data_IF_700251047976
#
_entry.id   IF_700251047976
#
_cell.length_a   1.000
_cell.length_b   1.000
_cell.length_c   1.000
_cell.angle_alpha   90.00
_cell.angle_beta   90.00
_cell.angle_gamma   90.00
#
_symmetry.space_group_name_H-M   'P 1'
#
loop_
_entity.id
_entity.type
_entity.pdbx_description
1 polymer ?
#
# COMPACT_ATOMS: atom_id res chain seq x y z
N UNK A 1 54.38 17.43 6.90
CA UNK A 1 54.34 17.79 8.32
C UNK A 1 53.42 16.81 9.33
N UNK A 2 54.12 15.71 9.86
CA UNK A 2 53.82 15.05 10.83
C UNK A 2 53.53 15.39 12.24
N UNK A 3 52.01 15.05 12.83
CA UNK A 3 52.26 15.89 14.10
C UNK A 3 51.51 15.08 14.85
N UNK A 4 52.29 14.94 16.30
CA UNK A 4 51.12 14.57 17.10
C UNK A 4 51.07 15.33 18.54
N UNK A 5 50.02 15.42 19.21
CA UNK A 5 49.69 16.23 19.88
C UNK A 5 48.77 15.54 21.33
N UNK A 6 49.52 15.60 22.10
CA UNK A 6 48.21 14.72 23.43
C UNK A 6 47.68 15.27 23.75
N UNK A 7 47.60 17.06 24.20
CA UNK A 7 46.70 17.41 24.54
C UNK A 7 46.44 19.13 24.06
N UNK A 8 45.66 19.57 24.25
CA UNK A 8 46.00 21.04 23.82
C UNK A 8 43.96 21.62 24.15
N UNK A 9 44.32 23.32 24.88
CA UNK A 9 43.10 23.56 24.98
C UNK A 9 42.35 24.84 23.42
N UNK A 10 43.33 25.37 22.87
CA UNK A 10 42.92 25.85 21.66
C UNK A 10 43.97 25.70 20.62
N UNK A 11 43.78 24.74 19.18
CA UNK A 11 44.42 24.85 18.42
C UNK A 11 44.11 25.26 17.23
N UNK A 12 44.88 25.77 16.39
CA UNK A 12 44.70 26.10 14.80
C UNK A 12 45.69 25.19 13.86
N UNK A 13 45.18 24.68 12.90
CA UNK A 13 46.25 24.35 12.19
C UNK A 13 45.81 24.53 10.83
N UNK A 14 46.63 25.19 9.93
CA UNK A 14 45.88 25.51 8.24
C UNK A 14 46.07 23.98 7.82
N UNK A 15 47.65 23.72 7.42
CA UNK A 15 47.60 22.14 6.71
C UNK A 15 48.06 21.02 7.58
N UNK A 16 48.08 20.07 7.58
CA UNK A 16 49.11 18.90 7.99
C UNK A 16 49.14 17.80 6.61
N UNK A 17 49.58 16.79 6.78
CA UNK A 17 49.68 15.69 6.20
C UNK A 17 49.29 14.77 6.83
N UNK A 18 49.73 14.56 7.96
CA UNK A 18 49.41 13.44 9.18
C UNK A 18 49.47 14.08 10.40
N UNK A 19 48.22 14.04 11.05
CA UNK A 19 48.06 14.83 12.38
C UNK A 19 47.06 13.68 13.35
N UNK A 20 47.61 13.51 14.21
CA UNK A 20 47.10 12.44 15.57
C UNK A 20 47.06 13.54 16.69
N UNK A 21 45.71 13.44 17.18
CA UNK A 21 45.53 14.29 18.08
C UNK A 21 44.57 13.32 19.50
N UNK A 22 45.44 13.38 20.49
CA UNK A 22 44.46 12.42 21.79
C UNK A 22 43.30 13.38 22.15
N UNK A 23 43.64 14.41 22.26
CA UNK A 23 42.59 15.07 23.12
C UNK A 23 42.74 16.72 23.21
N UNK A 24 41.48 17.15 22.52
CA UNK A 24 41.36 18.84 22.30
C UNK A 24 40.07 19.24 22.76
N UNK A 25 40.42 20.72 23.56
CA UNK A 25 38.75 21.38 23.77
C UNK A 25 38.14 21.96 22.84
N UNK A 26 39.33 23.37 21.97
CA UNK A 26 38.73 23.80 20.44
C UNK A 26 39.96 23.63 19.64
N UNK A 27 39.34 22.83 18.51
CA UNK A 27 40.13 22.63 17.28
C UNK A 27 39.63 23.00 16.15
N UNK A 28 40.47 23.80 15.16
CA UNK A 28 40.15 24.27 13.97
C UNK A 28 41.37 23.74 13.11
N UNK A 29 41.15 23.44 12.07
CA UNK A 29 41.87 22.62 10.54
C UNK A 29 41.28 23.09 9.35
N UNK A 30 42.31 23.20 8.91
CA UNK A 30 41.71 24.24 7.35
C UNK A 30 42.11 23.05 6.42
N UNK A 31 42.99 22.25 6.01
CA UNK A 31 43.06 21.02 5.27
C UNK A 31 43.79 20.10 6.45
N UNK A 32 44.26 18.51 5.96
CA UNK A 32 44.61 17.71 6.30
C UNK A 32 44.27 16.28 5.41
N UNK A 33 45.17 15.68 5.38
CA UNK A 33 45.45 14.62 4.51
C UNK A 33 44.80 13.18 5.45
N UNK A 34 45.34 13.19 6.36
CA UNK A 34 45.38 11.92 7.49
C UNK A 34 45.01 12.78 8.55
N UNK A 35 44.07 12.48 9.34
CA UNK A 35 43.82 12.87 10.68
C UNK A 35 43.24 12.20 11.68
N UNK A 36 43.48 11.82 12.44
CA UNK A 36 43.20 11.48 14.26
C UNK A 36 42.88 11.77 14.90
N UNK A 37 41.83 11.68 15.68
CA UNK A 37 41.61 12.58 16.60
C UNK A 37 40.92 11.60 17.89
N UNK A 38 41.79 11.25 18.64
CA UNK A 38 40.76 10.58 20.25
C UNK A 38 39.09 11.12 20.33
N UNK A 39 40.07 12.54 20.81
CA UNK A 39 38.66 13.07 21.91
C UNK A 39 38.86 14.76 21.79
N UNK A 40 37.45 14.76 20.87
CA UNK A 40 37.56 16.66 20.63
C UNK A 40 36.14 17.05 21.06
N UNK A 41 36.20 18.44 22.01
CA UNK A 41 34.73 19.21 22.66
C UNK A 41 34.18 19.51 21.40
N UNK A 42 35.31 20.43 20.83
CA UNK A 42 34.99 21.81 19.31
C UNK A 42 35.51 21.22 18.54
N UNK A 43 35.26 20.66 17.39
CA UNK A 43 35.78 20.62 16.25
C UNK A 43 35.58 21.16 15.10
N UNK A 44 36.20 21.86 14.35
CA UNK A 44 35.66 22.21 13.40
C UNK A 44 37.18 22.12 11.62
N UNK A 45 36.40 21.14 10.77
CA UNK A 45 36.89 20.90 9.71
C UNK A 45 37.15 21.39 8.99
N UNK A 46 37.83 22.32 7.67
CA UNK A 46 37.37 22.61 6.32
C UNK A 46 37.50 21.85 5.15
N UNK A 47 38.40 21.09 5.09
CA UNK A 47 39.02 20.25 4.53
C UNK A 47 39.66 18.56 4.93
N UNK A 48 39.11 17.42 4.58
CA UNK A 48 39.98 16.74 5.09
C UNK A 48 40.08 15.04 4.04
N UNK A 49 41.03 14.47 3.60
CA UNK A 49 40.91 13.41 2.97
C UNK A 49 40.93 11.66 3.58
N UNK A 50 41.28 11.84 4.67
CA UNK A 50 40.63 10.79 5.44
C UNK A 50 41.11 11.23 7.10
N UNK A 51 40.14 11.28 7.56
CA UNK A 51 39.25 11.41 9.11
C UNK A 51 38.54 10.50 10.16
N UNK A 52 39.99 10.31 11.24
CA UNK A 52 39.02 9.13 11.73
C UNK A 52 38.76 10.27 13.52
N UNK A 53 37.95 9.93 13.73
CA UNK A 53 37.19 10.90 15.27
C UNK A 53 36.42 9.49 16.24
N UNK A 54 37.45 9.45 17.09
CA UNK A 54 36.75 8.24 18.32
C UNK A 54 35.57 8.87 18.71
N UNK A 55 35.46 10.14 19.18
CA UNK A 55 34.39 10.78 20.13
C UNK A 55 34.61 12.51 19.85
N UNK A 56 33.19 13.34 19.58
CA UNK A 56 33.38 14.16 19.51
C UNK A 56 31.75 15.00 20.38
N UNK A 57 32.18 16.15 21.02
CA UNK A 57 30.78 16.50 21.25
C UNK A 57 29.77 17.61 20.05
N UNK A 58 30.98 18.44 19.36
CA UNK A 58 30.32 19.27 18.15
C UNK A 58 31.26 19.09 17.31
N UNK A 59 31.17 18.61 16.60
CA UNK A 59 31.47 18.66 15.03
C UNK A 59 31.05 18.96 13.90
N UNK A 60 31.81 19.95 13.22
CA UNK A 60 31.44 20.14 11.40
C UNK A 60 32.77 20.23 10.90
N UNK A 61 32.34 19.60 10.25
CA UNK A 61 33.31 19.19 8.98
C UNK A 61 32.55 19.93 7.29
N UNK A 62 33.31 20.60 6.66
CA UNK A 62 32.87 20.93 5.46
C UNK A 62 32.58 19.96 4.06
N UNK A 63 34.01 19.50 4.21
CA UNK A 63 33.89 18.41 3.15
C UNK A 63 35.25 17.08 3.62
N UNK A 64 34.69 16.16 3.33
CA UNK A 64 35.51 15.17 3.41
C UNK A 64 35.39 13.31 2.31
N UNK A 65 36.84 13.28 1.81
CA UNK A 65 36.59 12.12 1.08
C UNK A 65 36.31 10.82 2.00
N UNK A 66 36.86 10.11 3.17
CA UNK A 66 36.80 9.47 4.04
C UNK A 66 36.85 9.53 5.54
N UNK A 67 35.53 9.56 6.40
CA UNK A 67 35.33 9.81 7.15
C UNK A 67 34.67 8.51 8.10
N UNK A 68 35.09 8.64 9.03
CA UNK A 68 34.93 7.59 10.24
C UNK A 68 34.94 8.07 11.96
N UNK A 69 33.36 7.70 12.31
CA UNK A 69 33.25 8.67 13.67
C UNK A 69 32.35 7.43 14.74
N UNK A 70 33.30 7.40 15.74
CA UNK A 70 32.60 6.46 16.26
C UNK A 70 31.43 6.61 16.75
N UNK A 71 31.64 7.75 17.98
CA UNK A 71 30.37 8.68 18.56
C UNK A 71 30.43 9.96 18.23
N UNK A 72 29.33 10.99 18.06
CA UNK A 72 29.35 12.17 18.50
C UNK A 72 27.83 12.76 18.54
N UNK A 73 27.84 13.86 19.80
CA UNK A 73 26.44 14.33 20.06
C UNK A 73 26.01 15.22 18.98
N UNK A 74 26.68 16.22 18.69
CA UNK A 74 26.04 16.93 17.52
C UNK A 74 27.18 17.12 16.32
N UNK A 75 26.91 16.60 15.31
CA UNK A 75 27.41 16.38 13.81
C UNK A 75 26.49 17.26 12.65
N UNK A 76 27.65 17.93 11.88
CA UNK A 76 27.48 18.53 11.14
C UNK A 76 28.65 18.49 9.76
N UNK A 77 27.65 17.83 8.43
CA UNK A 77 29.15 17.36 7.17
C UNK A 77 28.04 18.04 6.37
N UNK A 78 28.73 19.18 5.41
CA UNK A 78 28.17 19.37 4.23
C UNK A 78 27.99 18.59 3.09
N UNK A 79 29.64 18.40 2.85
CA UNK A 79 29.64 17.14 2.17
C UNK A 79 30.45 16.26 1.98
N UNK A 80 30.41 14.51 1.98
CA UNK A 80 31.31 13.52 1.68
C UNK A 80 31.23 12.32 0.73
N UNK A 81 31.89 12.18 0.01
CA UNK A 81 31.96 10.71 -0.57
C UNK A 81 31.81 9.15 0.36
N UNK A 82 32.77 9.01 1.69
CA UNK A 82 32.53 7.65 1.73
C UNK A 82 32.16 8.25 3.18
N UNK A 83 30.70 8.15 4.68
CA UNK A 83 30.51 8.11 5.76
C UNK A 83 30.82 6.92 6.73
N UNK A 84 31.25 6.53 7.90
CA UNK A 84 30.67 5.72 8.56
C UNK A 84 30.28 6.65 9.83
N UNK A 85 29.62 6.04 10.45
CA UNK A 85 28.77 6.73 11.85
C UNK A 85 28.80 5.48 12.55
N UNK A 86 29.14 5.30 13.74
CA UNK A 86 28.31 4.14 14.84
C UNK A 86 27.54 4.91 15.60
N UNK A 87 27.47 5.85 16.00
CA UNK A 87 26.64 6.57 16.72
C UNK A 87 26.58 7.75 16.93
N UNK A 88 25.10 8.15 16.40
CA UNK A 88 25.07 9.96 16.86
C UNK A 88 23.90 10.28 17.37
N UNK A 89 23.82 11.36 18.77
CA UNK A 89 22.55 12.13 18.67
C UNK A 89 21.60 12.96 17.94
N UNK A 90 22.53 13.76 17.17
CA UNK A 90 22.17 14.95 15.88
C UNK A 90 22.93 14.47 15.35
N UNK A 91 22.57 14.33 13.89
CA UNK A 91 23.37 14.25 12.57
C UNK A 91 22.31 15.33 11.60
N UNK A 92 23.03 16.06 10.72
CA UNK A 92 22.62 16.44 9.47
C UNK A 92 24.16 16.61 8.79
N UNK A 93 23.52 16.06 7.55
CA UNK A 93 24.49 15.80 6.05
C UNK A 93 23.69 16.48 4.91
N UNK A 94 24.66 17.61 4.70
CA UNK A 94 23.91 17.82 2.97
C UNK A 94 24.18 17.02 2.22
N UNK A 95 25.08 16.37 1.60
CA UNK A 95 25.30 15.16 0.43
C UNK A 95 26.13 14.48 0.86
N UNK A 96 26.31 13.36 0.51
CA UNK A 96 27.05 12.45 0.95
C UNK A 96 26.60 11.05 -0.45
N UNK A 97 27.77 10.70 -0.64
CA UNK A 97 27.87 9.24 -1.91
C UNK A 97 27.06 8.43 -0.83
N UNK A 98 28.10 7.68 -0.40
CA UNK A 98 27.88 6.46 0.73
C UNK A 98 27.63 6.74 1.93
N UNK A 99 26.52 6.41 2.89
CA UNK A 99 26.78 6.94 4.08
C UNK A 99 26.42 5.46 4.86
N UNK A 100 27.10 5.18 6.03
CA UNK A 100 26.65 3.90 6.91
C UNK A 100 26.07 4.58 8.16
N UNK A 101 25.30 4.42 8.46
CA UNK A 101 25.04 4.74 10.26
C UNK A 101 24.43 3.59 10.80
N UNK A 102 25.08 3.62 12.36
CA UNK A 102 24.79 1.89 12.72
C UNK A 102 23.43 2.63 13.65
N UNK A 103 23.39 3.51 14.11
CA UNK A 103 22.39 4.10 15.64
C UNK A 103 22.53 6.02 15.10
N UNK A 104 21.39 6.73 15.25
CA UNK A 104 20.90 7.85 15.64
C UNK A 104 19.84 8.18 16.43
N UNK A 105 19.39 9.09 16.78
CA UNK A 105 18.11 9.32 17.61
C UNK A 105 17.62 10.40 16.58
N UNK A 106 18.44 11.76 16.09
CA UNK A 106 17.77 12.83 15.35
C UNK A 106 18.46 13.10 13.75
N UNK A 107 17.86 12.34 12.79
CA UNK A 107 19.05 12.39 11.49
C UNK A 107 18.25 13.23 10.47
N UNK A 108 18.83 14.16 9.76
CA UNK A 108 18.62 14.77 8.56
C UNK A 108 19.78 14.83 7.63
N UNK A 109 18.67 14.11 6.50
CA UNK A 109 19.82 14.43 4.88
C UNK A 109 19.79 14.70 3.93
N UNK A 110 19.55 15.80 3.44
CA UNK A 110 19.26 16.51 2.18
C UNK A 110 19.62 15.36 1.46
N UNK A 111 20.67 14.96 0.68
CA UNK A 111 21.00 14.46 -0.52
C UNK A 111 21.44 12.92 -0.50
N UNK A 112 21.34 11.77 -0.87
CA UNK A 112 22.18 10.65 -0.53
C UNK A 112 22.31 10.13 -2.18
N UNK A 113 23.14 8.79 -2.48
CA UNK A 113 23.39 7.85 -3.39
C UNK A 113 22.68 6.76 -2.83
N UNK A 114 23.62 6.60 -1.81
CA UNK A 114 23.55 5.32 -0.84
C UNK A 114 23.75 5.10 0.49
N UNK A 115 22.54 5.35 1.00
CA UNK A 115 22.16 5.56 2.36
C UNK A 115 21.96 4.29 3.10
N UNK A 116 22.75 2.96 4.14
CA UNK A 116 21.89 2.36 5.05
C UNK A 116 21.91 3.13 6.28
N UNK A 117 21.10 2.65 7.24
CA UNK A 117 20.34 3.00 8.52
C UNK A 117 20.12 1.53 9.17
N UNK A 118 21.18 1.61 10.21
CA UNK A 118 20.00 0.21 11.16
C UNK A 118 19.31 0.73 11.98
N UNK A 119 19.76 1.93 12.84
CA UNK A 119 18.15 2.15 13.36
C UNK A 119 18.15 3.85 13.49
N UNK A 120 17.02 4.10 13.53
CA UNK A 120 16.90 5.80 13.66
C UNK A 120 15.44 6.21 14.63
N UNK A 121 15.55 6.55 15.45
CA UNK A 121 14.63 7.15 16.30
C UNK A 121 13.52 8.63 15.40
N UNK A 122 13.90 9.40 14.80
CA UNK A 122 13.98 10.50 13.77
C UNK A 122 14.68 10.91 12.39
N UNK A 123 14.41 10.32 11.67
CA UNK A 123 14.49 10.29 10.62
C UNK A 123 13.94 11.16 9.35
N UNK A 124 14.68 12.31 8.96
CA UNK A 124 14.03 12.84 7.26
C UNK A 124 15.00 12.93 6.44
N UNK A 125 14.44 12.33 5.36
CA UNK A 125 15.52 12.17 4.33
C UNK A 125 14.93 13.10 3.20
N UNK A 126 15.32 14.08 2.29
CA UNK A 126 14.98 14.79 1.14
C UNK A 126 14.90 13.69 0.03
N UNK A 127 16.18 13.45 -0.17
CA UNK A 127 16.55 12.66 -1.15
C UNK A 127 17.23 11.07 -1.30
N UNK A 128 17.00 10.32 -2.07
CA UNK A 128 17.99 9.40 -2.12
C UNK A 128 17.62 8.36 -3.24
N UNK A 129 18.64 7.86 -3.93
CA UNK A 129 18.53 6.61 -4.65
C UNK A 129 18.60 5.54 -4.15
N UNK A 130 19.14 4.87 -3.14
CA UNK A 130 19.08 3.73 -3.13
C UNK A 130 19.36 3.78 -1.19
N UNK A 131 18.49 3.67 -0.30
CA UNK A 131 17.99 3.43 0.59
C UNK A 131 17.70 2.12 1.12
N UNK A 132 18.23 1.88 2.16
CA UNK A 132 17.91 0.49 3.07
C UNK A 132 17.86 1.08 4.46
N UNK A 133 16.70 0.94 5.20
CA UNK A 133 16.58 1.12 6.88
C UNK A 133 16.26 -0.06 6.88
N UNK A 134 16.91 -0.69 8.43
CA UNK A 134 16.37 -1.94 9.39
C UNK A 134 14.98 -1.16 10.22
N UNK A 135 16.04 -0.39 10.94
CA UNK A 135 14.15 -0.14 11.92
C UNK A 135 14.43 1.66 11.79
N UNK A 136 13.27 2.25 12.42
CA UNK A 136 12.48 3.51 12.22
C UNK A 136 11.43 4.08 13.53
N UNK A 137 11.37 4.89 13.86
CA UNK A 137 10.61 5.12 14.82
C UNK A 137 9.56 5.93 13.70
N UNK A 138 10.03 7.17 13.67
CA UNK A 138 9.44 8.27 12.69
C UNK A 138 10.27 8.37 11.75
N UNK A 139 9.95 7.72 10.20
CA UNK A 139 10.58 8.09 8.66
C UNK A 139 9.59 9.06 8.41
N UNK A 140 10.20 10.49 7.63
CA UNK A 140 9.87 10.93 6.41
C UNK A 140 10.61 11.31 5.52
N UNK A 141 10.45 10.92 4.01
CA UNK A 141 11.27 10.57 2.77
C UNK A 141 10.30 11.55 1.75
N UNK A 142 10.80 12.41 1.34
CA UNK A 142 10.09 12.89 -0.23
C UNK A 142 10.36 12.43 -1.08
N UNK A 143 11.82 12.00 -1.79
CA UNK A 143 11.88 11.42 -2.69
C UNK A 143 13.06 10.14 -2.58
N UNK A 144 12.80 8.74 -3.01
CA UNK A 144 13.33 7.70 -3.57
C UNK A 144 13.22 7.05 -4.70
N UNK A 145 14.46 6.72 -4.94
CA UNK A 145 14.34 6.01 -6.68
C UNK A 145 14.06 4.07 -5.78
N UNK A 146 15.00 3.83 -4.98
CA UNK A 146 14.90 2.32 -4.81
C UNK A 146 14.98 2.37 -3.09
N UNK A 147 13.75 1.83 -2.27
CA UNK A 147 13.74 2.11 -1.04
C UNK A 147 13.20 0.91 -0.28
N UNK A 148 13.93 0.02 0.88
CA UNK A 148 13.71 -0.90 1.52
C UNK A 148 13.78 -0.54 2.95
N UNK A 149 12.66 -0.93 3.52
CA UNK A 149 12.59 -0.82 4.94
C UNK A 149 11.72 -2.43 5.63
N UNK A 150 12.69 -2.70 6.50
CA UNK A 150 12.17 -3.64 7.44
C UNK A 150 11.45 -3.36 7.89
N UNK A 151 11.06 -2.47 9.20
CA UNK A 151 10.34 -1.93 10.15
C UNK A 151 10.35 -0.89 10.43
N UNK A 152 8.78 0.20 10.19
CA UNK A 152 8.73 1.50 11.04
C UNK A 152 7.57 1.71 11.58
N UNK A 153 7.45 2.39 12.86
CA UNK A 153 5.88 2.34 13.34
C UNK A 153 5.38 3.43 13.07
N UNK A 154 5.88 4.87 12.50
CA UNK A 154 5.36 5.53 11.38
C UNK A 154 5.74 6.11 10.24
N UNK A 155 5.51 6.08 9.21
CA UNK A 155 6.06 6.04 7.68
C UNK A 155 5.50 6.77 7.12
N UNK A 156 6.50 7.68 5.96
CA UNK A 156 5.51 9.15 5.64
C UNK A 156 6.52 8.99 4.34
N UNK A 157 5.96 8.72 3.03
CA UNK A 157 6.87 8.74 1.86
C UNK A 157 6.05 9.44 0.60
N UNK A 158 6.58 10.92 0.34
CA UNK A 158 5.74 11.68 -1.07
C UNK A 158 6.09 10.65 -2.25
N UNK A 159 7.26 10.52 -2.71
CA UNK A 159 7.09 10.06 -3.23
C UNK A 159 8.08 8.65 -3.63
N UNK A 160 8.17 7.69 -4.42
CA UNK A 160 9.33 6.51 -4.98
C UNK A 160 9.01 5.77 -6.07
N UNK A 161 9.77 5.41 -6.72
CA UNK A 161 9.99 4.35 -7.86
C UNK A 161 9.47 2.93 -7.13
N UNK A 162 10.59 2.52 -6.65
CA UNK A 162 10.31 0.98 -6.09
C UNK A 162 10.84 0.97 -4.82
N UNK A 163 9.22 0.60 -4.08
CA UNK A 163 9.38 0.45 -2.37
C UNK A 163 9.03 -1.05 -2.04
N UNK A 164 9.66 -1.22 -1.33
CA UNK A 164 9.92 -2.49 0.12
C UNK A 164 9.25 -2.33 1.07
N UNK A 165 8.10 -2.86 1.91
CA UNK A 165 8.26 -2.66 3.46
C UNK A 165 7.80 -3.71 3.91
N UNK A 166 8.57 -4.43 5.05
CA UNK A 166 8.71 -5.85 5.79
C UNK A 166 6.88 -5.13 6.27
N UNK A 167 7.38 -4.90 7.47
CA UNK A 167 6.36 -4.32 8.72
C UNK A 167 6.03 -2.47 8.72
N UNK A 168 4.75 -2.39 9.03
CA UNK A 168 4.93 -0.41 9.09
C UNK A 168 3.23 -1.07 9.78
N UNK A 169 3.54 -0.21 11.18
CA UNK A 169 1.91 0.42 11.46
C UNK A 169 1.44 1.60 11.28
N UNK A 170 1.92 2.64 10.69
CA UNK A 170 0.92 3.69 9.94
C UNK A 170 2.20 4.19 9.28
N UNK A 171 1.60 3.89 7.75
CA UNK A 171 1.79 3.95 6.63
C UNK A 171 0.99 5.02 5.49
N UNK A 172 2.01 6.29 5.12
CA UNK A 172 1.01 7.01 4.25
C UNK A 172 2.07 6.98 3.02
N UNK A 173 1.56 6.80 1.68
CA UNK A 173 2.49 6.71 0.67
C UNK A 173 1.75 8.09 -0.21
N UNK A 174 2.48 9.41 -0.63
CA UNK A 174 1.79 9.98 -1.49
C UNK A 174 1.56 8.93 -3.10
N UNK A 175 2.72 8.82 -3.67
CA UNK A 175 2.67 8.24 -5.11
C UNK A 175 3.90 7.19 -5.10
N UNK A 176 3.31 6.05 -5.78
CA UNK A 176 4.12 4.87 -6.03
C UNK A 176 4.36 4.28 -7.49
N UNK A 177 5.28 4.06 -8.05
CA UNK A 177 4.70 2.98 -9.31
C UNK A 177 5.15 1.68 -8.61
N UNK A 178 5.90 1.14 -8.22
CA UNK A 178 6.07 -0.19 -7.77
C UNK A 178 6.22 -0.34 -5.97
N UNK A 179 4.87 -0.89 -5.54
CA UNK A 179 4.71 -1.28 -3.63
C UNK A 179 4.67 -2.30 -3.45
N UNK A 180 5.71 -2.86 -2.32
CA UNK A 180 5.02 -4.07 -1.99
C UNK A 180 5.54 -4.03 -0.54
N UNK A 181 4.23 -4.55 -0.31
CA UNK A 181 4.02 -4.13 1.74
C UNK A 181 3.65 -5.36 1.93
N UNK A 182 4.46 -6.35 3.08
CA UNK A 182 4.00 -7.87 3.42
C UNK A 182 3.43 -7.24 4.63
N UNK A 183 2.93 -6.64 5.76
CA UNK A 183 2.41 -6.34 6.77
C UNK A 183 2.12 -4.65 7.08
N UNK A 184 0.92 -4.39 7.45
CA UNK A 184 1.17 -3.27 7.97
C UNK A 184 -0.46 -3.11 9.16
N UNK A 185 -0.86 -2.18 9.57
CA UNK A 185 -1.62 -2.16 10.90
C UNK A 185 -2.68 -1.30 9.71
N UNK A 186 -1.91 0.49 9.09
CA UNK A 186 -2.97 1.21 8.65
C UNK A 186 -1.96 2.00 7.65
N UNK A 187 -2.35 1.44 6.55
CA UNK A 187 -2.11 2.09 5.58
C UNK A 187 -3.02 2.53 4.59
N UNK A 188 -2.78 3.99 3.96
CA UNK A 188 -3.00 5.07 3.21
C UNK A 188 -1.94 5.16 1.98
N UNK A 189 -2.66 5.14 0.94
CA UNK A 189 -2.10 5.15 -0.75
C UNK A 189 -2.90 6.07 -1.37
N UNK A 190 -2.82 7.43 -1.81
CA UNK A 190 -3.20 7.97 -2.77
C UNK A 190 -3.17 7.47 -4.00
N UNK A 191 -1.70 7.00 -4.92
CA UNK A 191 -1.32 6.60 -6.13
C UNK A 191 -0.69 5.74 -6.30
N UNK A 192 -0.65 4.52 -6.44
CA UNK A 192 -0.19 3.67 -7.45
C UNK A 192 0.12 2.75 -8.30
N UNK A 193 0.84 2.81 -9.26
CA UNK A 193 0.60 2.00 -10.71
C UNK A 193 1.17 0.57 -10.64
N UNK A 194 1.82 -0.07 -9.55
CA UNK A 194 1.24 -1.48 -9.10
C UNK A 194 1.85 -1.52 -7.91
N UNK A 195 0.54 -2.29 -6.85
CA UNK A 195 0.89 -2.71 -5.56
C UNK A 195 0.45 -3.78 -5.13
N UNK A 196 1.28 -4.60 -4.40
CA UNK A 196 0.76 -5.40 -3.93
C UNK A 196 1.22 -5.62 -2.12
N UNK A 197 -0.08 -6.30 -1.45
CA UNK A 197 0.00 -6.01 -0.07
C UNK A 197 -0.41 -7.67 0.50
N UNK A 198 0.64 -8.22 1.10
CA UNK A 198 -0.02 -9.64 1.64
C UNK A 198 -1.23 -9.21 2.86
N UNK A 199 -0.65 -8.61 4.09
CA UNK A 199 -2.02 -8.35 4.66
C UNK A 199 -1.50 -6.61 4.97
N UNK A 200 -3.13 -6.35 5.40
CA UNK A 200 -3.58 -4.98 6.16
C UNK A 200 -4.47 -5.32 6.91
N UNK A 201 -4.80 -4.44 8.09
CA UNK A 201 -5.63 -4.42 9.24
C UNK A 201 -6.55 -3.44 8.14
N UNK A 202 -6.04 -2.09 8.28
CA UNK A 202 -6.76 -1.22 7.41
C UNK A 202 -6.51 -0.10 6.32
N UNK A 203 -6.80 -0.49 5.26
CA UNK A 203 -6.65 -0.20 3.68
C UNK A 203 -7.22 1.09 3.21
N UNK A 204 -6.71 2.08 2.78
CA UNK A 204 -7.66 3.30 2.32
C UNK A 204 -6.48 3.57 0.90
N UNK A 205 -6.88 3.35 -0.71
CA UNK A 205 -6.50 3.25 -1.56
C UNK A 205 -7.28 4.53 -2.54
N UNK A 206 -6.71 5.48 -2.45
CA UNK A 206 -7.56 6.46 -3.91
C UNK A 206 -7.46 5.95 -5.42
N UNK A 207 -6.23 5.91 -5.62
CA UNK A 207 -6.22 4.97 -6.92
C UNK A 207 -5.10 4.13 -7.21
N UNK A 208 -5.25 3.25 -8.23
CA UNK A 208 -4.21 2.03 -8.75
C UNK A 208 -4.50 1.47 -9.87
N UNK A 209 -3.55 1.51 -10.61
CA UNK A 209 -3.63 0.60 -12.25
C UNK A 209 -3.95 -0.65 -11.62
N UNK A 210 -3.03 -1.01 -10.93
CA UNK A 210 -2.81 -3.06 -10.96
C UNK A 210 -2.23 -3.14 -9.51
N UNK A 211 -3.77 -3.44 -8.56
CA UNK A 211 -3.68 -4.00 -7.34
C UNK A 211 -3.87 -5.18 -6.91
N UNK A 212 -3.43 -6.19 -6.14
CA UNK A 212 -3.14 -7.43 -5.55
C UNK A 212 -2.84 -7.15 -4.03
N UNK A 213 -4.31 -8.02 -3.46
CA UNK A 213 -4.39 -8.17 -1.93
C UNK A 213 -4.81 -9.10 -1.79
N UNK A 214 -3.93 -10.39 -0.82
CA UNK A 214 -3.65 -11.33 -0.21
C UNK A 214 -4.97 -11.32 1.00
N UNK A 215 -4.94 -10.62 1.84
CA UNK A 215 -5.99 -9.98 2.83
C UNK A 215 -5.97 -9.29 3.69
N UNK A 216 -7.05 -8.18 3.78
CA UNK A 216 -7.36 -7.66 4.40
C UNK A 216 -8.32 -7.53 5.18
N UNK A 217 -8.78 -6.78 6.70
CA UNK A 217 -9.86 -6.62 7.32
C UNK A 217 -10.53 -5.42 7.03
N UNK A 218 -10.45 -4.68 6.83
CA UNK A 218 -11.35 -3.50 6.44
C UNK A 218 -10.41 -2.79 4.90
N UNK A 219 -10.86 -3.00 4.02
CA UNK A 219 -10.74 -2.23 2.60
C UNK A 219 -11.66 -1.03 1.95
N UNK A 220 -11.04 0.00 2.07
CA UNK A 220 -11.29 1.33 1.05
C UNK A 220 -10.83 1.59 -0.12
N UNK A 221 -11.38 1.15 -1.58
CA UNK A 221 -10.46 1.79 -2.72
C UNK A 221 -11.24 2.48 -3.56
N UNK A 222 -10.86 3.65 -4.22
CA UNK A 222 -12.14 5.10 -4.96
C UNK A 222 -12.13 4.12 -6.12
N UNK A 223 -10.86 3.94 -6.97
CA UNK A 223 -10.30 3.85 -7.93
C UNK A 223 -9.67 2.24 -8.47
N UNK A 224 -9.98 1.81 -9.14
CA UNK A 224 -8.92 1.03 -9.47
C UNK A 224 -8.92 -0.09 -11.10
N UNK A 225 -7.97 -0.03 -11.74
CA UNK A 225 -8.20 -0.82 -13.15
C UNK A 225 -8.00 -2.28 -12.63
N UNK A 226 -7.23 -3.37 -12.54
CA UNK A 226 -7.32 -4.12 -12.17
C UNK A 226 -7.02 -3.90 -10.63
N UNK A 227 -7.89 -5.11 -10.04
CA UNK A 227 -8.02 -5.43 -8.77
C UNK A 227 -8.31 -7.06 -8.68
N UNK A 228 -7.24 -7.27 -7.48
CA UNK A 228 -7.89 -8.98 -7.08
C UNK A 228 -7.34 -8.83 -5.81
N UNK A 229 -8.49 -9.03 -4.91
CA UNK A 229 -8.71 -9.72 -3.86
C UNK A 229 -8.74 -10.84 -3.30
N UNK A 230 -7.94 -11.68 -2.59
CA UNK A 230 -8.11 -13.22 -2.38
C UNK A 230 -9.07 -12.90 -0.68
N UNK A 231 -8.66 -12.30 0.04
CA UNK A 231 -9.99 -12.40 1.52
C UNK A 231 -9.74 -10.90 1.67
N UNK A 232 -11.28 -10.84 2.14
CA UNK A 232 -11.64 -9.49 2.74
C UNK A 232 -12.68 -9.36 3.69
N UNK A 233 -12.53 -9.14 4.74
CA UNK A 233 -14.34 -9.04 5.75
C UNK A 233 -14.77 -8.14 5.39
N UNK A 234 -14.44 -6.71 5.51
CA UNK A 234 -15.23 -5.60 5.16
C UNK A 234 -14.72 -4.59 3.59
N UNK A 235 -15.12 -4.73 2.68
CA UNK A 235 -15.10 -3.90 1.37
C UNK A 235 -15.47 -3.57 0.74
N UNK A 236 -15.11 -1.93 0.21
CA UNK A 236 -15.63 -0.73 -0.38
C UNK A 236 -15.23 -0.41 -1.55
N UNK A 237 -15.59 -0.57 -2.60
CA UNK A 237 -15.07 -0.34 -3.86
C UNK A 237 -16.18 1.13 -4.41
N UNK A 238 -15.55 2.22 -5.03
CA UNK A 238 -16.41 3.06 -5.57
C UNK A 238 -16.46 2.65 -7.18
N UNK A 239 -15.46 2.86 -8.26
CA UNK A 239 -14.86 1.91 -9.22
C UNK A 239 -13.89 1.33 -9.24
N UNK A 240 -14.53 0.35 -10.61
CA UNK A 240 -13.26 -0.80 -10.96
C UNK A 240 -13.47 -1.42 -12.26
N UNK A 241 -12.44 -1.24 -13.28
CA UNK A 241 -12.90 -1.64 -14.44
C UNK A 241 -12.81 -3.27 -14.34
N UNK A 242 -11.64 -3.79 -13.72
CA UNK A 242 -11.56 -5.33 -13.65
C UNK A 242 -11.97 -5.82 -12.43
N UNK A 243 -12.19 -6.62 -11.93
CA UNK A 243 -12.52 -6.98 -10.08
C UNK A 243 -12.62 -8.62 -10.16
N UNK A 244 -11.96 -8.73 -9.64
CA UNK A 244 -11.31 -10.32 -8.98
C UNK A 244 -11.55 -10.77 -7.60
N UNK A 245 -12.83 -11.00 -7.14
CA UNK A 245 -12.50 -11.30 -5.60
C UNK A 245 -12.50 -12.91 -5.33
N UNK A 246 -11.72 -13.53 -4.54
CA UNK A 246 -12.53 -15.00 -4.06
C UNK A 246 -13.45 -15.10 -3.01
N UNK A 247 -13.05 -14.32 -1.72
CA UNK A 247 -14.06 -14.51 -0.74
C UNK A 247 -14.25 -13.27 0.05
N UNK A 248 -15.36 -12.71 0.61
CA UNK A 248 -15.70 -11.71 1.37
C UNK A 248 -16.73 -11.41 2.13
N UNK A 249 -16.82 -11.12 3.50
CA UNK A 249 -17.89 -11.28 4.09
C UNK A 249 -18.62 -10.17 3.57
N UNK A 250 -18.48 -8.95 3.89
CA UNK A 250 -19.35 -7.95 3.36
C UNK A 250 -18.71 -6.87 2.27
N UNK A 251 -18.94 -6.77 1.17
CA UNK A 251 -19.08 -6.24 0.13
C UNK A 251 -19.90 -5.53 -0.68
N UNK A 252 -19.18 -3.71 -0.80
CA UNK A 252 -20.18 -3.21 -1.25
C UNK A 252 -19.14 -2.44 -2.77
N UNK A 253 -19.59 -2.35 -3.73
CA UNK A 253 -19.12 -1.88 -5.03
C UNK A 253 -20.54 -0.67 -5.90
N UNK A 254 -19.67 -0.06 -6.17
CA UNK A 254 -21.06 1.08 -6.71
C UNK A 254 -20.70 1.03 -8.54
N UNK A 255 -20.00 0.84 -8.93
CA UNK A 255 -19.74 0.39 -10.15
C UNK A 255 -18.71 -0.19 -10.34
N UNK A 256 -18.75 -1.08 -11.59
CA UNK A 256 -17.54 -1.97 -12.12
C UNK A 256 -18.35 -2.40 -13.18
N UNK A 257 -17.09 -2.63 -14.46
CA UNK A 257 -17.24 -2.60 -15.99
C UNK A 257 -17.28 -4.63 -15.70
N UNK A 258 -16.06 -5.03 -15.61
CA UNK A 258 -16.05 -6.64 -14.94
C UNK A 258 -15.78 -6.99 -13.57
N UNK A 259 -17.08 -8.00 -13.03
CA UNK A 259 -16.81 -8.67 -11.63
C UNK A 259 -17.26 -9.56 -12.04
N UNK A 260 -16.19 -10.73 -10.92
CA UNK A 260 -15.98 -11.84 -10.85
C UNK A 260 -15.81 -12.36 -8.82
N UNK A 261 -16.92 -12.76 -8.58
CA UNK A 261 -16.64 -12.98 -7.16
C UNK A 261 -17.10 -14.37 -6.89
N UNK A 262 -16.31 -15.05 -6.04
CA UNK A 262 -16.30 -16.76 -6.27
C UNK A 262 -17.35 -16.57 -5.00
N UNK A 263 -17.20 -16.25 -3.56
CA UNK A 263 -18.10 -16.19 -2.43
C UNK A 263 -18.17 -14.63 -1.79
N UNK A 264 -19.32 -14.55 -1.17
CA UNK A 264 -19.80 -13.49 -0.54
C UNK A 264 -20.51 -13.60 0.24
N UNK A 265 -20.67 -13.10 1.69
CA UNK A 265 -21.85 -14.06 2.39
C UNK A 265 -23.22 -12.41 2.98
N UNK A 266 -22.53 -11.60 2.48
CA UNK A 266 -23.33 -10.09 1.88
C UNK A 266 -22.73 -9.01 1.07
N UNK A 267 -23.79 -9.29 -0.02
CA UNK A 267 -23.44 -8.63 -1.20
C UNK A 267 -23.83 -7.76 -1.57
N UNK A 268 -23.45 -6.05 -1.95
CA UNK A 268 -24.41 -5.10 -2.54
C UNK A 268 -23.49 -4.73 -3.82
N UNK A 269 -24.26 -4.14 -5.03
CA UNK A 269 -23.73 -4.06 -6.25
C UNK A 269 -24.55 -3.18 -6.63
N UNK A 270 -24.16 -1.88 -7.12
CA UNK A 270 -24.80 -0.65 -7.73
C UNK A 270 -25.14 -0.92 -9.05
N UNK A 271 -24.45 -0.72 -9.61
CA UNK A 271 -23.83 -0.82 -11.24
C UNK A 271 -23.08 -2.10 -11.41
N UNK A 272 -23.34 -2.59 -12.49
CA UNK A 272 -22.24 -3.75 -13.52
C UNK A 272 -22.65 -4.10 -14.90
N UNK A 273 -21.54 -4.01 -15.83
CA UNK A 273 -21.93 -4.24 -17.16
C UNK A 273 -21.40 -5.66 -17.29
N UNK A 274 -20.42 -6.78 -16.72
CA UNK A 274 -20.49 -7.93 -16.57
C UNK A 274 -20.38 -8.77 -15.55
N UNK A 275 -21.50 -9.34 -14.50
CA UNK A 275 -21.20 -9.35 -13.56
C UNK A 275 -21.31 -11.37 -13.67
N UNK A 276 -20.27 -11.91 -12.60
CA UNK A 276 -20.40 -13.19 -12.48
C UNK A 276 -20.18 -13.75 -10.89
N UNK A 277 -21.01 -13.99 -10.12
CA UNK A 277 -20.98 -14.82 -8.95
C UNK A 277 -21.37 -15.74 -9.11
N UNK A 278 -20.33 -17.21 -8.23
CA UNK A 278 -20.67 -18.53 -8.10
C UNK A 278 -21.83 -18.46 -6.85
N UNK A 279 -21.37 -17.77 -5.85
CA UNK A 279 -21.98 -18.14 -4.24
C UNK A 279 -22.28 -17.18 -3.38
N UNK A 280 -23.51 -16.79 -3.02
CA UNK A 280 -23.74 -15.60 -2.31
C UNK A 280 -24.63 -16.02 -1.26
N UNK A 281 -24.38 -15.64 -0.21
CA UNK A 281 -26.07 -15.39 0.57
C UNK A 281 -26.82 -14.49 0.90
N UNK A 282 -26.47 -13.17 1.08
CA UNK A 282 -27.13 -12.52 0.42
C UNK A 282 -26.83 -11.59 -0.56
N UNK A 283 -27.77 -11.23 -1.62
CA UNK A 283 -27.12 -10.40 -2.54
C UNK A 283 -28.22 -9.44 -3.46
N UNK A 284 -27.96 -8.37 -3.24
CA UNK A 284 -28.75 -7.40 -3.87
C UNK A 284 -27.83 -6.44 -4.91
N UNK A 285 -28.54 -6.11 -6.24
CA UNK A 285 -28.19 -5.98 -7.23
C UNK A 285 -28.94 -4.66 -8.17
N UNK A 286 -28.86 -3.44 -8.11
CA UNK A 286 -29.48 -2.12 -8.28
C UNK A 286 -29.44 -2.71 -10.15
N UNK A 287 -28.72 -2.69 -10.71
CA UNK A 287 -28.66 -2.55 -12.42
C UNK A 287 -27.06 -3.27 -12.32
N UNK A 288 -27.77 -4.44 -13.77
CA UNK A 288 -26.81 -5.01 -14.30
C UNK A 288 -26.74 -5.26 -16.15
N UNK A 289 -26.01 -5.17 -16.89
CA UNK A 289 -26.32 -5.72 -18.25
C UNK A 289 -26.17 -6.94 -18.66
N UNK A 290 -25.42 -7.78 -18.03
CA UNK A 290 -24.85 -9.49 -18.12
C UNK A 290 -25.21 -10.16 -16.88
N UNK A 291 -25.69 -10.42 -16.28
CA UNK A 291 -25.82 -11.45 -14.79
C UNK A 291 -25.77 -12.80 -14.83
N UNK A 292 -24.86 -13.33 -14.04
CA UNK A 292 -24.86 -14.76 -13.97
C UNK A 292 -24.94 -15.28 -12.48
N UNK A 293 -25.37 -15.80 -11.84
CA UNK A 293 -25.21 -16.56 -10.51
C UNK A 293 -25.35 -17.90 -10.75
N UNK A 294 -24.17 -18.69 -10.06
CA UNK A 294 -24.61 -20.03 -9.62
C UNK A 294 -25.47 -20.27 -8.62
N UNK A 295 -25.20 -19.69 -7.46
CA UNK A 295 -26.22 -20.17 -6.47
C UNK A 295 -25.90 -18.67 -5.41
N UNK A 296 -27.62 -18.64 -4.99
CA UNK A 296 -27.78 -17.98 -3.98
C UNK A 296 -28.69 -17.91 -2.65
N UNK A 297 -28.95 -17.62 -1.46
CA UNK A 297 -29.90 -18.14 -0.51
C UNK A 297 -30.93 -16.93 -1.18
N UNK A 298 -30.59 -15.62 -1.11
CA UNK A 298 -31.78 -14.37 -1.09
C UNK A 298 -31.23 -13.69 -2.25
N UNK A 299 -31.65 -13.19 -3.14
CA UNK A 299 -31.43 -12.68 -4.05
C UNK A 299 -32.27 -11.78 -4.48
N UNK A 300 -32.09 -10.12 -4.69
CA UNK A 300 -32.73 -9.12 -4.77
C UNK A 300 -32.14 -8.10 -6.39
N UNK A 301 -32.54 -8.31 -7.44
CA UNK A 301 -32.13 -7.46 -8.59
C UNK A 301 -33.48 -6.74 -9.04
N UNK A 302 -33.02 -5.52 -9.46
CA UNK A 302 -34.22 -4.45 -9.50
C UNK A 302 -34.10 -4.66 -11.15
N UNK A 303 -33.03 -4.39 -11.83
CA UNK A 303 -32.74 -4.27 -12.95
C UNK A 303 -31.89 -5.04 -14.04
N UNK A 304 -32.07 -6.09 -14.79
CA UNK A 304 -31.28 -6.50 -15.33
C UNK A 304 -31.47 -7.12 -16.78
N UNK A 305 -30.56 -6.62 -17.73
CA UNK A 305 -30.73 -7.32 -19.41
C UNK A 305 -30.76 -8.26 -19.67
N UNK A 306 -29.45 -8.76 -18.93
CA UNK A 306 -29.94 -10.69 -19.21
C UNK A 306 -28.96 -11.29 -18.31
N UNK A 307 -30.24 -11.57 -17.31
CA UNK A 307 -30.15 -12.73 -16.50
C UNK A 307 -29.49 -13.99 -16.30
N UNK A 308 -29.00 -15.26 -16.05
CA UNK A 308 -28.76 -16.29 -15.80
C UNK A 308 -28.76 -16.39 -13.73
N UNK A 309 -29.67 -17.35 -13.48
CA UNK A 309 -29.69 -17.83 -12.83
C UNK A 309 -29.53 -19.31 -12.24
N UNK A 310 -28.56 -20.59 -12.11
CA UNK A 310 -28.84 -21.56 -11.55
C UNK A 310 -30.02 -22.02 -10.86
N UNK A 311 -29.05 -21.43 -9.13
CA UNK A 311 -29.56 -21.82 -8.28
C UNK A 311 -30.44 -20.86 -7.34
N UNK A 312 -31.55 -20.55 -6.62
CA UNK A 312 -32.04 -19.56 -5.68
C UNK A 312 -32.93 -20.18 -4.79
N UNK A 313 -32.55 -20.05 -3.12
CA UNK A 313 -33.73 -20.17 -2.40
C UNK A 313 -34.70 -19.02 -2.59
N UNK A 314 -34.65 -17.57 -2.09
CA UNK A 314 -35.29 -16.43 -2.75
C UNK A 314 -35.15 -15.50 -3.36
N UNK A 315 -36.07 -15.35 -4.53
CA UNK A 315 -34.98 -14.60 -5.49
C UNK A 315 -36.56 -13.73 -5.91
N UNK A 316 -36.32 -12.39 -5.91
CA UNK A 316 -36.94 -11.23 -6.19
C UNK A 316 -36.07 -10.54 -7.64
N UNK A 317 -36.97 -10.61 -9.20
CA UNK A 317 -36.54 -9.37 -9.46
C UNK A 317 -37.62 -8.25 -10.21
N UNK A 318 -37.30 -7.00 -9.95
CA UNK A 318 -38.22 -6.22 -10.63
C UNK A 318 -38.29 -6.40 -12.12
N UNK A 319 -37.30 -5.84 -12.39
CA UNK A 319 -37.65 -5.81 -14.35
C UNK A 319 -36.81 -6.68 -14.81
N UNK A 320 -36.75 -7.51 -15.64
CA UNK A 320 -35.45 -8.19 -17.03
C UNK A 320 -35.95 -8.23 -18.37
N UNK A 321 -35.20 -8.00 -18.67
CA UNK A 321 -34.81 -8.24 -20.82
C UNK A 321 -34.93 -9.71 -20.51
N UNK A 322 -34.23 -10.58 -20.40
CA UNK A 322 -34.13 -11.62 -20.85
C UNK A 322 -33.65 -12.56 -19.43
N UNK A 323 -34.47 -13.43 -18.68
CA UNK A 323 -34.20 -14.12 -17.24
C UNK A 323 -34.53 -15.59 -18.03
N UNK A 324 -33.70 -16.21 -17.29
CA UNK A 324 -33.19 -17.80 -17.15
C UNK A 324 -33.03 -18.05 -15.94
N UNK A 325 -33.64 -18.92 -15.29
CA UNK A 325 -33.89 -19.74 -14.20
C UNK A 325 -33.69 -20.99 -14.23
N UNK A 326 -32.73 -21.85 -13.57
CA UNK A 326 -32.86 -23.13 -13.64
C UNK A 326 -33.68 -23.96 -12.76
N UNK A 327 -33.29 -23.24 -11.61
CA UNK A 327 -33.92 -23.45 -10.01
C UNK A 327 -34.26 -22.80 -9.01
N UNK A 328 -35.38 -22.46 -8.43
CA UNK A 328 -35.91 -21.62 -7.19
C UNK A 328 -36.90 -22.22 -5.88
N UNK A 329 -36.66 -21.82 -5.09
CA UNK A 329 -38.00 -21.79 -4.08
C UNK A 329 -38.85 -21.11 -4.06
N UNK A 330 -38.42 -20.18 -4.19
CA UNK A 330 -39.41 -18.80 -4.02
C UNK A 330 -39.02 -17.58 -4.81
N UNK A 331 -40.06 -17.89 -5.71
CA UNK A 331 -39.15 -16.83 -7.35
C UNK A 331 -40.94 -15.41 -7.17
N UNK A 332 -40.14 -14.56 -7.29
CA UNK A 332 -41.11 -13.35 -7.36
C UNK A 332 -40.48 -12.41 -8.80
N UNK A 333 -41.27 -12.54 -9.93
CA UNK A 333 -41.10 -11.12 -10.68
C UNK A 333 -42.22 -10.27 -11.09
N UNK A 334 -41.77 -9.25 -11.23
CA UNK A 334 -42.60 -8.32 -11.46
C UNK A 334 -42.59 -7.85 -13.26
N UNK A 335 -41.77 -7.62 -13.91
CA UNK A 335 -42.03 -7.56 -14.94
C UNK A 335 -40.53 -8.58 -15.95
N UNK A 336 -41.14 -8.89 -16.87
CA UNK A 336 -40.16 -9.58 -18.31
C UNK A 336 -40.51 -9.75 -18.81
N UNK A 337 -39.09 -9.07 -20.14
CA UNK A 337 -40.10 -9.44 -21.63
C UNK A 337 -39.32 -11.07 -22.43
N UNK A 338 -38.43 -11.77 -22.07
CA UNK A 338 -38.19 -13.23 -21.88
C UNK A 338 -37.95 -13.87 -20.77
N UNK A 339 -39.06 -14.88 -20.41
CA UNK A 339 -38.85 -15.49 -18.87
C UNK A 339 -38.83 -16.98 -19.34
N UNK A 340 -37.70 -17.60 -19.21
CA UNK A 340 -37.36 -19.29 -18.94
C UNK A 340 -37.12 -19.93 -17.75
N UNK A 341 -38.29 -20.33 -17.11
CA UNK A 341 -38.06 -21.38 -15.62
C UNK A 341 -38.01 -22.46 -15.76
N UNK A 342 -36.90 -23.10 -15.24
CA UNK A 342 -37.35 -25.37 -15.84
C UNK A 342 -37.37 -25.16 -14.43
N UNK A 343 -37.75 -25.01 -12.95
CA UNK A 343 -38.37 -25.12 -11.75
C UNK A 343 -38.57 -24.19 -10.76
N UNK A 344 -39.72 -24.18 -10.30
CA UNK A 344 -39.89 -23.45 -9.19
C UNK A 344 -40.93 -24.24 -8.16
N UNK A 345 -41.02 -23.90 -6.73
CA UNK A 345 -41.73 -24.16 -5.69
C UNK A 345 -43.13 -23.50 -5.83
N UNK A 346 -42.68 -22.02 -5.43
CA UNK A 346 -43.64 -21.14 -5.42
C UNK A 346 -43.38 -19.89 -6.58
N UNK A 347 -44.05 -19.77 -7.91
CA UNK A 347 -43.53 -18.50 -8.41
C UNK A 347 -44.60 -17.62 -8.98
N UNK A 348 -44.56 -16.79 -8.62
CA UNK A 348 -45.37 -15.33 -8.86
C UNK A 348 -44.77 -14.02 -9.83
N UNK A 349 -45.71 -14.14 -10.84
CA UNK A 349 -45.03 -13.65 -11.97
C UNK A 349 -46.44 -12.00 -12.22
N UNK A 350 -46.13 -11.26 -12.43
CA UNK A 350 -47.11 -10.04 -12.43
C UNK A 350 -47.13 -9.63 -13.99
N UNK A 351 -45.99 -9.49 -14.67
CA UNK A 351 -46.28 -9.20 -15.93
C UNK A 351 -44.93 -10.27 -17.12
N UNK A 352 -45.53 -10.75 -18.01
CA UNK A 352 -44.34 -11.09 -19.08
C UNK A 352 -44.87 -11.41 -20.61
N UNK A 353 -44.28 -10.66 -21.27
CA UNK A 353 -44.18 -11.38 -23.12
C UNK A 353 -44.29 -12.75 -23.43
N UNK A 354 -43.20 -12.63 -23.27
CA UNK A 354 -43.23 -14.64 -23.57
C UNK A 354 -42.14 -15.40 -22.16
N UNK A 355 -43.17 -16.34 -21.75
CA UNK A 355 -43.11 -17.27 -20.77
C UNK A 355 -43.09 -18.60 -21.32
N UNK A 356 -41.63 -19.20 -20.75
CA UNK A 356 -42.05 -20.90 -20.61
C UNK A 356 -41.34 -20.93 -19.32
N UNK A 357 -42.02 -22.01 -18.40
CA UNK A 357 -42.18 -22.68 -17.68
C UNK A 357 -42.19 -23.86 -17.68
N UNK A 358 -41.15 -24.75 -17.07
CA UNK A 358 -41.48 -26.48 -17.03
C UNK A 358 -41.90 -27.23 -16.27
N UNK A 359 -41.64 -26.83 -15.02
CA UNK A 359 -42.54 -27.11 -13.63
C UNK A 359 -42.49 -25.78 -12.56
N UNK A 360 -44.08 -26.73 -11.77
CA UNK A 360 -44.21 -25.43 -10.85
C UNK A 360 -44.85 -25.67 -9.66
N UNK A 361 -45.08 -25.95 -8.46
CA UNK A 361 -45.81 -26.32 -7.95
C UNK A 361 -46.99 -25.45 -7.31
N UNK A 362 -46.56 -24.54 -6.80
CA UNK A 362 -47.66 -23.37 -6.59
C UNK A 362 -47.30 -21.89 -8.02
N UNK A 363 -47.92 -21.91 -8.60
CA UNK A 363 -48.02 -20.77 -9.81
C UNK A 363 -49.05 -19.85 -9.66
N UNK A 364 -48.53 -18.74 -9.47
CA UNK A 364 -49.31 -17.75 -10.21
C UNK A 364 -49.06 -16.66 -10.90
N UNK A 365 -49.38 -16.34 -11.90
CA UNK A 365 -49.25 -15.32 -13.24
C UNK A 365 -50.31 -13.81 -13.56
N UNK A 366 -50.49 -12.95 -13.32
CA UNK A 366 -51.50 -12.24 -13.71
C UNK A 366 -51.68 -11.48 -14.93
N UNK A 367 -50.48 -11.38 -15.36
CA UNK A 367 -50.87 -10.74 -17.15
C UNK A 367 -49.45 -11.40 -18.20
N UNK A 368 -49.93 -12.23 -18.89
CA UNK A 368 -48.59 -12.69 -19.55
C UNK A 368 -48.98 -13.15 -21.40
N UNK A 369 -48.38 -12.72 -22.47
CA UNK A 369 -49.26 -12.33 -23.53
C UNK A 369 -49.10 -13.64 -24.60
N UNK A 370 -47.69 -14.18 -24.04
CA UNK A 370 -47.55 -15.45 -24.94
C UNK A 370 -46.92 -16.94 -23.55
N UNK A 371 -47.38 -17.51 -23.04
CA UNK A 371 -46.89 -18.25 -22.52
C UNK A 371 -46.95 -20.11 -22.67
N UNK A 372 -45.78 -20.70 -22.44
CA UNK A 372 -46.09 -22.12 -22.36
C UNK A 372 -46.02 -22.84 -21.12
N UNK A 373 -46.42 -23.51 -20.53
CA UNK A 373 -46.79 -24.42 -19.08
C UNK A 373 -46.27 -25.66 -19.64
N UNK A 374 -45.57 -26.20 -19.28
CA UNK A 374 -45.30 -27.68 -18.50
C UNK A 374 -45.79 -28.20 -17.78
N UNK A 375 -47.26 -28.67 -17.09
CA UNK A 375 -47.22 -29.12 -16.20
C UNK A 375 -47.33 -31.08 -16.06
N UNK A 376 -46.27 -31.51 -14.98
CA UNK A 376 -46.42 -33.15 -14.76
C UNK A 376 -46.56 -33.06 -13.35
#
# INVERSE_FOLDING_TARGET
MNLRISESQNLRISESQNLRISESQNLRISESQNLRISESQNLRISESQNLRISESQNLRISESQNLRISESQNLRISESQNLRISESQNLRISESQNLRISESQNLRISESQNLRISESQNLRISESQNLRISESQNLRILESQNLRISESQNLRISESQNLRISESQNLRISESQNLRISESQNLRITESQNLRISESQNLRISESQNLRISESQNLRISESQNLRILESQNLRISESQNLRILESQNLRISESQNLRILESQNLRISESQNLRISESQNLRISESQNLRISESQNLRISESQNLRISESQNLRISESQNLRISESQNLRISESQNLRISESQNLRISESQNLRISESQNLRISESQNHRISES
#
